data_IF_946818866132
#
_entry.id   IF_946818866132
#
_cell.length_a   1.000
_cell.length_b   1.000
_cell.length_c   1.000
_cell.angle_alpha   90.00
_cell.angle_beta   90.00
_cell.angle_gamma   90.00
#
_symmetry.space_group_name_H-M   'P 1'
#
loop_
_entity.id
_entity.type
_entity.pdbx_description
1 polymer ?
#
# COMPACT_ATOMS: atom_id res chain seq x y z
N UNK A 1 29.96 20.70 -39.70
CA UNK A 1 28.69 20.34 -38.92
C UNK A 1 28.94 18.87 -38.67
N UNK A 2 29.69 18.03 -38.09
CA UNK A 2 29.58 16.75 -37.52
C UNK A 2 30.28 16.95 -36.29
N UNK A 3 30.90 18.01 -35.58
CA UNK A 3 30.92 18.11 -33.96
C UNK A 3 29.61 17.88 -33.23
N UNK A 4 28.83 18.78 -33.26
CA UNK A 4 27.83 19.74 -33.14
C UNK A 4 27.04 18.74 -32.89
N UNK A 5 26.52 17.46 -34.01
CA UNK A 5 25.80 16.65 -34.54
C UNK A 5 25.87 15.42 -33.47
N UNK A 6 27.00 15.10 -32.89
CA UNK A 6 27.76 13.87 -32.42
C UNK A 6 27.51 14.15 -30.50
N UNK A 7 27.95 15.48 -30.44
CA UNK A 7 27.51 15.84 -29.13
C UNK A 7 26.09 15.91 -28.93
N UNK A 8 25.25 16.03 -29.71
CA UNK A 8 23.48 16.03 -29.23
C UNK A 8 22.96 15.20 -29.14
N UNK A 9 23.56 13.70 -29.95
CA UNK A 9 23.13 12.05 -30.16
C UNK A 9 23.75 11.90 -29.09
N UNK A 10 25.09 11.77 -27.80
CA UNK A 10 25.38 11.44 -26.84
C UNK A 10 24.54 11.90 -25.52
N UNK A 11 24.32 13.29 -26.20
CA UNK A 11 23.33 14.04 -24.85
C UNK A 11 21.96 13.16 -24.67
N UNK A 12 21.25 12.84 -25.72
CA UNK A 12 20.02 12.22 -25.71
C UNK A 12 20.19 10.77 -25.08
N UNK A 13 20.98 10.22 -25.35
CA UNK A 13 21.28 8.74 -24.72
C UNK A 13 21.40 8.09 -23.39
N UNK A 14 22.16 9.32 -22.39
CA UNK A 14 22.42 9.50 -21.12
C UNK A 14 21.13 9.88 -20.30
N UNK A 15 19.57 10.40 -21.07
CA UNK A 15 18.25 10.35 -20.44
C UNK A 15 17.64 9.34 -20.94
N UNK A 16 18.01 8.14 -21.43
CA UNK A 16 16.49 7.21 -20.69
C UNK A 16 17.18 6.29 -20.52
N UNK A 17 17.86 5.97 -19.57
CA UNK A 17 18.74 4.84 -18.37
C UNK A 17 17.90 5.41 -17.67
N UNK A 18 16.87 6.32 -17.15
CA UNK A 18 15.49 5.86 -16.43
C UNK A 18 14.83 5.36 -16.02
N UNK A 19 14.31 3.89 -16.91
CA UNK A 19 13.87 2.58 -16.54
C UNK A 19 14.12 2.76 -14.87
N UNK A 20 13.70 3.74 -13.89
CA UNK A 20 13.46 2.75 -12.72
C UNK A 20 12.52 1.86 -12.60
N UNK A 21 13.41 0.42 -12.56
CA UNK A 21 12.93 -0.55 -12.01
C UNK A 21 12.37 -0.12 -10.62
N UNK A 22 11.63 0.73 -10.58
CA UNK A 22 10.98 0.94 -8.98
C UNK A 22 9.51 0.15 -9.01
N UNK A 23 10.13 -1.32 -8.52
CA UNK A 23 8.66 -2.07 -8.89
C UNK A 23 8.86 -3.84 -8.60
N UNK A 24 9.51 -4.48 -9.08
CA UNK A 24 9.64 -5.88 -8.77
C UNK A 24 11.08 -6.08 -8.09
N UNK A 25 10.81 -6.68 -6.97
CA UNK A 25 11.67 -7.96 -6.11
C UNK A 25 12.09 -8.56 -6.70
N UNK A 26 13.11 -9.56 -7.69
CA UNK A 26 13.20 -10.36 -8.14
C UNK A 26 12.65 -11.54 -8.03
N UNK A 27 12.95 -11.70 -6.08
CA UNK A 27 12.12 -12.97 -6.07
C UNK A 27 10.70 -13.03 -5.60
N UNK A 28 9.96 -12.17 -6.26
CA UNK A 28 8.44 -11.76 -6.28
C UNK A 28 8.28 -12.45 -7.80
N UNK A 29 9.08 -12.81 -8.66
CA UNK A 29 8.86 -13.40 -9.92
C UNK A 29 8.62 -14.63 -9.51
N UNK A 30 9.15 -15.64 -8.47
CA UNK A 30 8.99 -16.91 -8.04
C UNK A 30 7.40 -17.15 -7.28
N UNK A 31 6.53 -15.98 -7.14
CA UNK A 31 5.17 -16.28 -7.01
C UNK A 31 4.50 -16.78 -7.86
N UNK A 32 4.01 -17.70 -8.43
CA UNK A 32 3.24 -18.21 -9.13
C UNK A 32 1.88 -18.96 -8.96
N UNK A 33 0.68 -18.46 -9.50
CA UNK A 33 -0.79 -18.95 -8.89
C UNK A 33 -0.81 -20.19 -10.11
N UNK A 34 -2.39 -20.33 -9.70
CA UNK A 34 -3.19 -20.27 -9.26
C UNK A 34 -3.77 -20.15 -7.90
N UNK A 35 -3.75 -18.55 -7.47
CA UNK A 35 -4.53 -18.90 -5.66
C UNK A 35 -6.33 -18.94 -6.16
N UNK A 36 -6.68 -19.72 -5.29
CA UNK A 36 -8.20 -19.91 -5.16
C UNK A 36 -8.87 -18.94 -4.37
N UNK A 37 -8.48 -18.08 -3.28
CA UNK A 37 -8.78 -17.18 -2.56
C UNK A 37 -7.64 -16.20 -2.69
N UNK A 38 -7.70 -15.06 -2.06
CA UNK A 38 -6.83 -14.02 -1.72
C UNK A 38 -5.88 -14.39 -0.19
N UNK A 39 -6.45 -14.90 0.67
CA UNK A 39 -6.10 -15.37 1.13
C UNK A 39 -4.95 -16.30 1.43
N UNK A 40 -5.02 -17.27 0.54
CA UNK A 40 -3.77 -17.66 -0.03
C UNK A 40 -2.53 -17.46 -0.91
N UNK A 41 -2.73 -15.87 -1.32
CA UNK A 41 -1.75 -14.98 -1.50
C UNK A 41 -0.97 -13.99 -0.31
N UNK A 42 -1.93 -14.09 0.51
CA UNK A 42 -1.19 -13.54 1.86
C UNK A 42 -0.75 -14.33 2.31
N UNK A 43 -1.02 -15.90 2.53
CA UNK A 43 -0.67 -16.74 2.93
C UNK A 43 0.99 -16.92 2.43
N UNK A 44 1.31 -16.79 1.24
CA UNK A 44 2.66 -17.01 0.62
C UNK A 44 3.29 -15.98 0.69
N UNK A 45 2.76 -14.44 0.65
CA UNK A 45 3.39 -13.36 1.58
C UNK A 45 3.79 -13.16 2.79
N UNK A 46 3.44 -13.43 3.39
CA UNK A 46 3.82 -14.52 5.14
C UNK A 46 4.93 -15.05 5.14
N UNK A 47 5.09 -15.62 4.21
CA UNK A 47 6.54 -16.99 4.47
C UNK A 47 7.75 -15.84 4.60
N UNK A 48 7.42 -15.01 3.99
CA UNK A 48 9.01 -13.88 3.91
C UNK A 48 9.02 -12.51 4.82
N UNK A 49 7.03 -11.99 4.90
CA UNK A 49 6.36 -10.59 5.62
C UNK A 49 5.95 -11.20 6.55
N UNK A 50 6.26 -12.20 7.16
CA UNK A 50 5.36 -11.53 9.01
C UNK A 50 5.73 -10.29 9.51
N UNK A 51 6.82 -10.07 10.12
CA UNK A 51 6.97 -8.95 10.32
C UNK A 51 5.74 -7.57 10.10
N UNK A 52 6.05 -7.31 8.40
CA UNK A 52 5.67 -6.53 7.98
C UNK A 52 3.91 -6.44 8.05
N UNK A 53 3.33 -7.35 7.86
CA UNK A 53 1.91 -7.95 8.39
C UNK A 53 2.00 -7.28 9.54
N UNK A 54 2.72 -8.11 10.68
CA UNK A 54 2.48 -7.19 12.53
C UNK A 54 2.70 -5.98 12.55
N UNK A 55 3.81 -5.42 11.51
CA UNK A 55 3.61 -3.60 11.88
C UNK A 55 2.84 -2.98 10.80
N UNK A 56 1.53 -3.82 10.08
CA UNK A 56 0.49 -3.15 9.06
C UNK A 56 -0.68 -3.39 10.02
N UNK A 57 -0.94 -4.54 11.05
CA UNK A 57 -1.99 -4.99 11.49
C UNK A 57 -2.07 -3.96 13.07
N UNK A 58 -0.64 -3.37 13.36
CA UNK A 58 -0.76 -2.47 14.55
C UNK A 58 -0.84 -1.11 13.58
N UNK A 59 -1.41 -0.41 12.46
CA UNK A 59 -1.88 0.68 12.35
C UNK A 59 -3.41 0.84 12.17
N UNK A 60 -3.24 2.04 11.83
CA UNK A 60 -5.17 2.55 11.49
C UNK A 60 -5.96 1.97 9.98
N UNK A 61 -4.99 1.51 9.53
CA UNK A 61 -5.80 0.79 8.13
C UNK A 61 -6.20 -0.39 8.55
N UNK A 62 -5.62 -1.35 9.56
CA UNK A 62 -6.07 -2.32 10.13
C UNK A 62 -6.76 -2.43 11.01
N UNK A 63 -6.72 -1.85 12.14
CA UNK A 63 -7.68 -1.23 13.39
C UNK A 63 -8.97 -0.54 13.26
N UNK A 64 -8.78 0.03 12.11
CA UNK A 64 -9.86 1.36 12.26
C UNK A 64 -10.05 2.36 13.09
N UNK A 65 -8.93 2.07 14.19
CA UNK A 65 -8.73 2.78 15.58
C UNK A 65 -7.86 3.93 15.65
N UNK A 66 -8.04 5.31 15.68
CA UNK A 66 -6.78 5.96 16.27
C UNK A 66 -7.43 6.88 17.43
N UNK A 67 -6.58 7.36 18.24
CA UNK A 67 -6.78 8.26 18.96
C UNK A 67 -6.68 9.86 18.81
N UNK A 68 -7.74 10.32 19.53
CA UNK A 68 -8.10 11.99 18.82
C UNK A 68 -8.61 12.74 20.38
N UNK A 69 -7.62 13.90 20.69
CA UNK A 69 -8.10 14.58 21.38
C UNK A 69 -9.44 15.69 21.16
N UNK A 70 -10.65 15.61 21.47
CA UNK A 70 -11.55 16.43 21.49
C UNK A 70 -12.61 16.84 22.96
N UNK A 71 -12.48 18.20 22.89
CA UNK A 71 -12.85 18.69 24.00
C UNK A 71 -12.06 18.51 25.22
N UNK A 72 -10.43 18.58 24.94
CA UNK A 72 -10.03 18.14 25.75
C UNK A 72 -9.78 16.75 26.79
N UNK A 73 -11.00 15.48 26.09
CA UNK A 73 -10.70 14.17 26.58
C UNK A 73 -10.09 13.65 25.25
N UNK A 74 -9.38 12.33 25.72
CA UNK A 74 -8.69 11.73 24.74
C UNK A 74 -9.61 10.29 24.17
N UNK A 75 -10.04 10.05 23.02
CA UNK A 75 -11.16 9.18 22.96
C UNK A 75 -10.32 8.49 21.54
N UNK A 76 -11.07 7.28 21.89
CA UNK A 76 -10.75 6.45 20.35
C UNK A 76 -11.48 6.45 19.35
N UNK A 77 -11.29 7.28 18.79
CA UNK A 77 -11.90 7.38 17.15
C UNK A 77 -11.12 7.37 15.79
N UNK A 78 -12.20 5.92 15.43
CA UNK A 78 -11.38 5.82 13.97
C UNK A 78 -12.91 5.19 13.39
N UNK A 79 -12.57 4.62 12.19
CA UNK A 79 -13.56 4.20 11.50
C UNK A 79 -14.67 3.31 12.09
N UNK A 80 -13.93 2.69 13.16
CA UNK A 80 -15.00 1.54 13.81
C UNK A 80 -16.06 2.33 14.72
N UNK A 81 -15.72 3.72 15.11
CA UNK A 81 -16.03 4.61 16.52
C UNK A 81 -16.64 5.73 15.99
N UNK A 82 -16.35 6.28 14.38
CA UNK A 82 -17.17 7.50 14.02
C UNK A 82 -18.43 7.60 13.73
N UNK A 83 -18.91 8.11 14.09
CA UNK A 83 -20.32 8.62 13.32
C UNK A 83 -20.52 9.71 12.26
N UNK A 84 -20.94 9.56 10.85
CA UNK A 84 -20.89 10.60 10.16
C UNK A 84 -22.33 10.49 9.49
N UNK A 85 -22.61 11.27 8.86
CA UNK A 85 -23.65 11.78 7.71
C UNK A 85 -23.73 10.99 6.38
N UNK A 86 -22.93 10.25 5.89
CA UNK A 86 -22.85 9.24 4.86
C UNK A 86 -24.07 7.76 5.34
N UNK A 87 -23.31 6.56 5.41
CA UNK A 87 -23.97 5.71 6.24
C UNK A 87 -23.69 5.47 7.80
N UNK A 88 -23.58 6.02 8.44
CA UNK A 88 -23.60 6.36 9.49
C UNK A 88 -22.72 5.79 10.63
N UNK A 89 -22.64 4.31 10.17
CA UNK A 89 -21.52 3.69 11.27
C UNK A 89 -21.16 2.67 10.69
N UNK A 90 -20.00 1.82 10.53
CA UNK A 90 -19.81 0.47 10.13
C UNK A 90 -20.28 -0.92 10.71
N UNK A 91 -20.32 -0.36 12.25
CA UNK A 91 -21.18 -1.47 13.28
C UNK A 91 -22.25 -2.03 12.28
N UNK A 92 -23.34 -1.08 11.56
CA UNK A 92 -24.60 -2.27 11.68
C UNK A 92 -24.87 -2.62 10.34
N UNK A 93 -23.29 -2.40 9.67
CA UNK A 93 -23.62 -2.43 8.15
C UNK A 93 -21.72 -3.32 7.53
N UNK A 94 -21.10 -4.00 8.45
CA UNK A 94 -20.22 -4.63 8.53
C UNK A 94 -19.75 -5.15 6.71
N UNK A 95 -20.97 -5.84 6.39
CA UNK A 95 -20.48 -6.31 5.21
C UNK A 95 -20.65 -5.38 3.99
N UNK A 96 -20.77 -4.39 4.20
CA UNK A 96 -21.19 -3.40 2.91
C UNK A 96 -20.44 -1.94 3.46
N UNK A 97 -19.71 -1.85 4.26
CA UNK A 97 -18.90 -0.94 4.65
C UNK A 97 -17.90 -1.37 3.31
N UNK A 98 -17.65 -0.02 2.44
CA UNK A 98 -16.12 0.21 1.56
C UNK A 98 -14.88 0.00 3.09
#
# INVERSE_FOLDING_TARGET
MGVKKILSITALAVLTSSTCWAGQNPDHAEIEGPFSTPMEVTATCLECHEDAATEVMATSHWTWDMEQEIDGEMVKRGKTNVLNNFCISVNSNWNTAP
#
